data_IF_684160384150
#
_entry.id   IF_684160384150
#
_cell.length_a   1.000
_cell.length_b   1.000
_cell.length_c   1.000
_cell.angle_alpha   90.00
_cell.angle_beta   90.00
_cell.angle_gamma   90.00
#
_symmetry.space_group_name_H-M   'P 1'
#
loop_
_entity.id
_entity.type
_entity.pdbx_description
1 polymer ?
#
# COMPACT_ATOMS: atom_id res chain seq x y z
N UNK A 1 26.98 -5.21 9.74
CA UNK A 1 26.00 -5.26 10.14
C UNK A 1 24.88 -5.77 10.15
N UNK A 2 24.61 -6.89 10.80
CA UNK A 2 23.70 -8.05 10.41
C UNK A 2 22.69 -7.77 10.14
N UNK A 3 21.86 -8.62 9.00
CA UNK A 3 20.46 -8.14 8.60
C UNK A 3 19.67 -8.80 9.49
N UNK A 4 18.37 -7.32 9.88
CA UNK A 4 17.48 -7.71 10.98
C UNK A 4 16.79 -8.73 10.13
N UNK A 5 16.29 -9.23 11.53
CA UNK A 5 15.19 -10.06 11.42
C UNK A 5 13.67 -9.73 10.62
N UNK A 6 13.08 -9.81 9.29
CA UNK A 6 12.10 -9.16 8.57
C UNK A 6 11.15 -9.18 10.11
N UNK A 7 10.63 -10.04 10.69
CA UNK A 7 9.26 -9.74 11.49
C UNK A 7 9.64 -8.83 12.99
N UNK A 8 10.79 -8.63 13.28
CA UNK A 8 11.47 -7.69 13.90
C UNK A 8 11.38 -6.35 13.16
N UNK A 9 11.62 -6.17 12.41
CA UNK A 9 11.41 -4.40 11.68
C UNK A 9 10.05 -4.10 11.44
N UNK A 10 9.29 -5.20 10.71
CA UNK A 10 7.71 -5.24 10.36
C UNK A 10 6.89 -4.71 11.81
N UNK A 11 7.57 -5.58 12.71
CA UNK A 11 6.78 -5.06 14.06
C UNK A 11 6.62 -3.75 14.64
N UNK A 12 8.18 -3.49 14.35
CA UNK A 12 8.56 -2.01 15.10
C UNK A 12 7.80 -0.90 13.90
N UNK A 13 7.96 -0.91 12.53
CA UNK A 13 8.13 -0.20 11.60
C UNK A 13 6.98 -0.20 10.77
N UNK A 14 5.96 -1.37 10.97
CA UNK A 14 4.17 -1.99 10.45
C UNK A 14 4.69 -1.52 9.14
N UNK A 15 6.05 -1.79 7.86
CA UNK A 15 5.97 -1.41 6.98
C UNK A 15 6.72 -2.86 5.82
N UNK A 16 6.03 -3.87 5.89
CA UNK A 16 6.02 -4.96 5.73
C UNK A 16 7.30 -4.43 4.12
N UNK A 17 6.82 -3.49 2.93
CA UNK A 17 7.84 -3.24 1.96
C UNK A 17 9.27 -3.38 2.39
N UNK A 18 9.41 -2.07 3.44
CA UNK A 18 10.61 -1.75 3.96
C UNK A 18 11.54 -3.13 4.79
N UNK A 19 10.63 -3.60 5.23
CA UNK A 19 11.06 -4.67 6.31
C UNK A 19 11.83 -5.79 5.64
N UNK A 20 11.15 -6.40 4.11
CA UNK A 20 11.93 -7.04 3.02
C UNK A 20 13.39 -6.52 2.66
N UNK A 21 12.97 -5.37 2.35
CA UNK A 21 14.24 -4.90 1.94
C UNK A 21 15.41 -4.40 2.28
N UNK A 22 14.98 -4.19 3.73
CA UNK A 22 16.54 -4.57 4.64
C UNK A 22 16.86 -5.65 4.73
N UNK A 23 16.12 -6.78 5.34
CA UNK A 23 16.30 -7.97 5.79
C UNK A 23 16.97 -9.36 4.20
N UNK A 24 16.12 -8.71 2.91
CA UNK A 24 16.20 -9.69 2.08
C UNK A 24 17.06 -9.30 1.04
N UNK A 25 16.62 -7.77 0.64
CA UNK A 25 17.45 -7.34 -1.03
C UNK A 25 18.71 -6.51 -0.38
N UNK A 26 19.23 -5.41 0.31
CA UNK A 26 19.77 -4.59 1.50
C UNK A 26 20.92 -5.87 1.02
N UNK A 27 22.80 -5.25 0.43
CA UNK A 27 23.49 -5.76 0.52
C UNK A 27 23.61 -7.58 0.33
N UNK A 28 22.73 -7.28 -0.83
CA UNK A 28 22.62 -8.84 -1.53
C UNK A 28 23.10 -8.39 -3.34
N UNK A 29 23.41 -9.63 -3.88
CA UNK A 29 23.45 -9.22 -5.86
C UNK A 29 22.57 -9.69 -6.43
N UNK A 30 20.79 -9.51 -5.25
CA UNK A 30 19.29 -10.15 -6.04
C UNK A 30 19.26 -8.78 -7.04
N UNK A 31 18.74 -9.24 -8.19
CA UNK A 31 18.21 -8.60 -9.36
C UNK A 31 16.64 -8.30 -9.25
N UNK A 32 16.39 -7.40 -9.73
CA UNK A 32 14.57 -7.06 -9.86
C UNK A 32 14.03 -8.25 -10.42
N UNK A 33 14.33 -8.84 -11.70
CA UNK A 33 13.88 -10.55 -11.53
C UNK A 33 14.02 -11.58 -10.53
N UNK A 34 14.76 -11.71 -9.69
CA UNK A 34 15.03 -12.45 -8.42
C UNK A 34 13.99 -12.32 -7.64
N UNK A 35 13.61 -10.55 -7.16
CA UNK A 35 12.50 -10.61 -6.37
C UNK A 35 11.08 -10.40 -7.44
N UNK A 36 10.81 -10.34 -8.25
CA UNK A 36 9.59 -11.06 -9.02
C UNK A 36 9.68 -12.17 -8.93
N UNK A 37 10.33 -13.06 -9.13
CA UNK A 37 10.65 -14.67 -9.33
C UNK A 37 9.93 -15.24 -7.77
N UNK A 38 10.45 -14.47 -6.75
CA UNK A 38 10.24 -14.58 -5.32
C UNK A 38 8.90 -14.04 -5.55
N UNK A 39 8.31 -12.88 -5.53
CA UNK A 39 6.61 -12.57 -5.50
C UNK A 39 5.67 -13.40 -6.30
N UNK A 40 6.42 -13.97 -7.38
CA UNK A 40 5.71 -15.03 -8.03
C UNK A 40 5.21 -16.47 -7.41
N UNK A 41 6.55 -16.94 -6.70
CA UNK A 41 6.69 -17.97 -5.66
C UNK A 41 4.97 -17.75 -4.70
N UNK A 42 5.54 -16.19 -3.91
CA UNK A 42 4.76 -15.96 -3.06
C UNK A 42 2.94 -16.00 -3.51
N UNK A 43 2.90 -15.46 -4.55
CA UNK A 43 1.28 -15.31 -4.63
C UNK A 43 1.00 -16.41 -5.07
N UNK A 44 1.63 -17.77 -5.44
CA UNK A 44 0.90 -18.75 -6.13
C UNK A 44 1.02 -19.40 -4.84
N UNK A 45 1.91 -19.53 -3.73
CA UNK A 45 1.75 -20.25 -1.90
C UNK A 45 0.28 -19.79 -1.73
N UNK A 46 0.38 -18.24 -1.36
CA UNK A 46 -1.07 -17.83 -0.88
C UNK A 46 -2.22 -18.16 -1.45
N UNK A 47 -2.29 -18.26 -3.04
CA UNK A 47 -3.38 -18.62 -3.73
C UNK A 47 -3.55 -20.26 -3.57
N UNK A 48 -2.61 -21.23 -3.39
CA UNK A 48 -3.11 -22.59 -2.56
C UNK A 48 -3.84 -22.76 -1.64
N UNK A 49 -3.18 -21.67 -0.80
CA UNK A 49 -3.78 -21.57 0.60
C UNK A 49 -5.05 -20.87 0.86
N UNK A 50 -5.63 -20.17 -0.21
CA UNK A 50 -6.85 -19.77 -0.36
C UNK A 50 -7.87 -20.46 -1.09
N UNK A 51 -7.38 -21.83 -1.37
CA UNK A 51 -8.03 -22.26 -2.93
C UNK A 51 -8.78 -21.37 -3.88
N UNK A 52 -7.44 -19.88 -4.26
CA UNK A 52 -7.19 -19.82 -5.26
C UNK A 52 -6.34 -19.37 -6.35
N UNK A 53 -6.23 -21.10 -6.36
CA UNK A 53 -4.85 -21.30 -6.94
C UNK A 53 -4.87 -20.91 -8.58
N UNK A 54 -5.99 -21.33 -9.24
CA UNK A 54 -6.73 -20.56 -11.00
C UNK A 54 -6.39 -19.43 -10.73
N UNK A 55 -6.75 -18.59 -10.21
CA UNK A 55 -6.67 -17.37 -9.69
C UNK A 55 -5.03 -16.60 -9.73
N UNK A 56 -4.02 -17.18 -8.62
CA UNK A 56 -2.87 -16.92 -8.51
C UNK A 56 -1.91 -17.61 -10.09
N UNK A 57 -2.64 -18.32 -10.82
CA UNK A 57 -2.09 -18.91 -11.50
C UNK A 57 -2.11 -17.39 -12.79
N UNK A 58 -3.52 -17.07 -13.43
CA UNK A 58 -3.47 -15.91 -13.74
C UNK A 58 -2.16 -14.78 -13.42
N UNK A 59 -2.73 -14.17 -12.26
CA UNK A 59 -1.88 -13.24 -11.97
C UNK A 59 -0.66 -13.22 -12.22
N UNK A 60 0.51 -14.55 -11.94
CA UNK A 60 1.54 -14.96 -12.07
C UNK A 60 2.09 -15.20 -13.36
N UNK A 61 1.29 -15.32 -14.52
CA UNK A 61 1.32 -15.02 -15.84
C UNK A 61 1.86 -13.80 -16.49
N UNK A 62 1.29 -13.26 -15.62
CA UNK A 62 1.10 -11.25 -16.06
C UNK A 62 2.34 -11.09 -16.11
N UNK A 63 2.94 -11.11 -14.62
CA UNK A 63 4.25 -10.92 -13.82
C UNK A 63 5.77 -11.67 -14.66
N UNK A 64 5.65 -13.40 -14.34
CA UNK A 64 6.49 -14.06 -15.52
C UNK A 64 6.97 -13.49 -16.84
N UNK A 65 5.77 -12.37 -17.84
CA UNK A 65 6.05 -12.04 -18.66
C UNK A 65 7.08 -10.35 -19.12
N UNK A 66 6.93 -10.32 -17.88
CA UNK A 66 8.05 -8.89 -17.24
C UNK A 66 9.25 -9.47 -16.68
N UNK A 67 9.52 -10.93 -16.69
CA UNK A 67 10.83 -11.28 -16.17
C UNK A 67 12.20 -10.20 -17.06
N UNK A 68 12.06 -10.44 -17.94
CA UNK A 68 12.75 -10.24 -18.94
C UNK A 68 13.51 -8.50 -18.64
N UNK A 69 12.68 -7.70 -17.81
CA UNK A 69 13.08 -6.70 -17.92
C UNK A 69 13.65 -6.19 -16.54
N UNK A 70 14.05 -7.26 -15.91
CA UNK A 70 14.38 -7.17 -14.28
C UNK A 70 15.76 -7.85 -14.36
N UNK A 71 16.44 -8.58 -15.35
CA UNK A 71 17.61 -9.57 -15.11
C UNK A 71 18.67 -8.45 -15.05
N UNK A 72 18.80 -7.33 -15.17
CA UNK A 72 19.98 -6.66 -15.39
C UNK A 72 20.02 -5.45 -14.24
N UNK A 73 19.47 -5.41 -13.48
CA UNK A 73 18.66 -3.95 -12.93
C UNK A 73 19.15 -4.89 -11.40
N UNK A 74 20.39 -4.72 -10.69
CA UNK A 74 20.46 -4.84 -8.86
C UNK A 74 19.69 -4.03 -7.72
N UNK A 75 19.05 -5.15 -7.43
CA UNK A 75 18.29 -4.00 -6.65
C UNK A 75 18.76 -2.93 -5.33
N UNK A 76 19.64 -3.02 -5.12
CA UNK A 76 20.89 -2.52 -4.03
C UNK A 76 21.44 -1.42 -4.82
N UNK A 77 21.59 -1.14 -5.93
CA UNK A 77 21.98 0.17 -6.77
C UNK A 77 20.89 0.78 -7.46
N UNK A 78 20.16 0.09 -8.14
CA UNK A 78 18.95 0.55 -8.92
C UNK A 78 17.33 1.09 -8.14
N UNK A 79 16.98 2.02 -7.65
CA UNK A 79 15.82 2.31 -6.87
C UNK A 79 15.06 2.73 -7.83
N UNK A 80 14.77 2.14 -8.86
CA UNK A 80 13.68 2.42 -10.10
C UNK A 80 13.23 0.86 -10.32
N UNK A 81 12.17 0.54 -10.96
CA UNK A 81 11.58 -0.61 -11.93
C UNK A 81 11.58 0.00 -12.93
N UNK A 82 12.07 -0.92 -13.86
CA UNK A 82 11.32 -0.76 -15.20
C UNK A 82 9.93 -0.16 -15.39
N UNK A 83 9.77 0.98 -16.58
CA UNK A 83 8.26 1.15 -16.29
C UNK A 83 7.15 0.05 -16.40
N UNK A 84 7.15 -1.13 -17.37
CA UNK A 84 6.55 -2.06 -17.82
C UNK A 84 5.84 -2.92 -16.22
N UNK A 85 7.44 -3.30 -15.60
CA UNK A 85 7.13 -3.78 -14.48
C UNK A 85 5.59 -2.83 -13.29
N UNK A 86 6.17 -1.74 -13.20
CA UNK A 86 5.85 -0.86 -12.30
C UNK A 86 4.56 -0.66 -12.72
N UNK A 87 4.06 -0.21 -13.63
CA UNK A 87 2.52 -0.36 -14.26
C UNK A 87 1.62 -2.00 -13.96
N UNK A 88 2.40 -2.92 -14.62
CA UNK A 88 2.01 -4.54 -13.99
C UNK A 88 1.90 -4.77 -12.84
N UNK A 89 2.49 -4.12 -11.49
CA UNK A 89 2.79 -4.25 -10.37
C UNK A 89 1.23 -3.75 -9.67
N UNK A 90 0.79 -2.32 -10.48
CA UNK A 90 0.06 -1.81 -10.12
C UNK A 90 -1.60 -2.13 -10.58
N UNK A 91 -1.40 -2.50 -11.86
CA UNK A 91 -2.59 -3.21 -12.61
C UNK A 91 -3.04 -4.60 -12.14
N UNK A 92 -1.87 -5.86 -11.58
CA UNK A 92 -2.64 -6.32 -10.94
C UNK A 92 -3.23 -6.82 -9.35
N UNK A 93 -2.40 -5.41 -8.70
CA UNK A 93 -2.71 -4.82 -7.33
C UNK A 93 -4.41 -4.16 -7.49
N UNK A 94 -4.64 -3.68 -8.64
CA UNK A 94 -6.00 -3.21 -9.25
C UNK A 94 -7.13 -4.00 -9.48
N UNK A 95 -6.64 -5.46 -9.61
CA UNK A 95 -7.91 -6.41 -9.72
C UNK A 95 -9.15 -6.61 -8.88
N UNK A 96 -9.80 -6.95 -9.42
CA UNK A 96 -10.99 -7.88 -8.41
C UNK A 96 -10.12 -9.20 -8.05
N UNK A 97 -9.25 -9.52 -7.03
CA UNK A 97 -8.76 -10.79 -7.01
C UNK A 97 -8.84 -10.81 -5.59
N UNK A 98 -8.19 -12.02 -4.98
CA UNK A 98 -7.35 -12.51 -3.32
C UNK A 98 -6.69 -11.69 -3.26
N UNK A 99 -5.37 -11.08 -4.16
CA UNK A 99 -4.30 -10.60 -3.92
C UNK A 99 -4.29 -9.00 -2.80
N UNK A 100 -5.45 -7.95 -3.40
CA UNK A 100 -5.71 -7.11 -2.94
C UNK A 100 -5.82 -7.39 -1.27
N UNK A 101 -7.11 -7.96 -0.96
CA UNK A 101 -7.78 -8.17 0.27
C UNK A 101 -6.52 -8.69 0.82
N UNK A 102 -6.37 -10.20 0.38
CA UNK A 102 -5.08 -10.41 1.42
C UNK A 102 -3.75 -9.78 2.07
N UNK A 103 -3.76 -8.96 1.25
CA UNK A 103 -2.25 -7.48 1.52
C UNK A 103 -3.40 -7.16 2.71
N UNK A 104 -4.32 -6.50 2.35
CA UNK A 104 -5.08 -5.38 3.29
C UNK A 104 -5.33 -6.14 4.78
N UNK A 105 -5.43 -7.19 4.85
CA UNK A 105 -6.32 -8.04 6.35
C UNK A 105 -4.55 -8.31 6.82
N UNK A 106 -3.38 -8.73 6.04
CA UNK A 106 -2.27 -8.81 6.38
C UNK A 106 -1.54 -8.13 7.04
N UNK A 107 -1.81 -7.07 6.30
CA UNK A 107 -0.77 -5.53 6.64
C UNK A 107 -1.19 -4.72 7.40
N UNK A 108 -2.83 -4.69 8.07
CA UNK A 108 -3.20 -4.17 8.55
C UNK A 108 -3.06 -4.55 10.23
N UNK A 109 -2.51 -5.87 9.96
CA UNK A 109 -2.19 -6.63 11.72
C UNK A 109 -0.44 -6.67 11.61
N UNK A 110 0.49 -5.78 11.74
CA UNK A 110 1.72 -5.91 11.42
C UNK A 110 2.26 -7.16 12.85
N UNK A 111 1.57 -6.83 13.59
CA UNK A 111 1.62 -7.89 15.10
C UNK A 111 1.96 -9.13 14.76
N UNK A 112 0.55 -9.18 13.66
CA UNK A 112 0.25 -10.87 13.74
C UNK A 112 0.67 -11.65 12.26
N UNK A 113 1.78 -10.85 11.53
CA UNK A 113 2.63 -11.19 10.48
C UNK A 113 3.11 -12.49 10.41
N UNK A 114 3.26 -13.20 9.93
CA UNK A 114 4.29 -14.50 10.22
C UNK A 114 5.27 -14.68 9.55
N UNK A 115 6.18 -15.04 9.73
CA UNK A 115 7.58 -14.99 8.83
C UNK A 115 7.09 -15.92 7.46
N UNK A 116 6.12 -16.74 7.29
CA UNK A 116 5.77 -17.37 5.97
C UNK A 116 5.21 -16.28 5.49
N UNK A 117 4.36 -15.55 5.77
CA UNK A 117 3.36 -14.58 5.36
C UNK A 117 4.39 -13.34 4.27
N UNK A 118 5.60 -12.97 5.37
CA UNK A 118 6.57 -12.01 5.58
C UNK A 118 7.43 -12.36 4.03
N UNK A 119 7.74 -13.25 4.27
CA UNK A 119 8.15 -13.78 2.88
C UNK A 119 7.26 -14.20 1.55
N UNK A 120 6.38 -14.83 1.57
CA UNK A 120 5.00 -14.80 0.82
C UNK A 120 4.71 -13.16 0.27
N UNK A 121 4.35 -12.50 0.95
CA UNK A 121 3.99 -11.41 0.40
C UNK A 121 5.05 -10.27 0.39
N UNK A 122 6.00 -9.95 1.18
CA UNK A 122 7.07 -9.08 1.20
C UNK A 122 7.46 -8.64 -0.25
N UNK A 123 8.22 -9.89 -1.51
CA UNK A 123 8.29 -9.62 -2.35
C UNK A 123 7.54 -8.95 -3.00
N UNK A 124 6.17 -8.93 -3.61
CA UNK A 124 5.08 -8.17 -4.33
C UNK A 124 5.06 -7.00 -3.65
N UNK A 125 4.94 -6.86 -2.07
CA UNK A 125 4.68 -5.97 -1.56
C UNK A 125 5.60 -4.61 -1.28
N UNK A 126 6.90 -5.31 -1.54
CA UNK A 126 8.32 -3.85 -2.21
C UNK A 126 7.73 -4.15 -3.92
N UNK A 127 7.84 -4.52 -4.35
CA UNK A 127 7.67 -4.21 -6.16
C UNK A 127 6.22 -2.82 -6.39
N UNK A 128 5.44 -3.55 -5.74
CA UNK A 128 4.02 -2.53 -5.61
C UNK A 128 4.45 -1.48 -4.77
N UNK A 129 5.03 -1.35 -3.86
CA UNK A 129 5.81 -0.10 -3.07
C UNK A 129 6.19 0.64 -3.50
N UNK A 130 7.76 -0.14 -4.51
CA UNK A 130 8.30 0.98 -5.50
C UNK A 130 7.06 1.66 -6.42
N UNK A 131 6.91 0.81 -7.32
CA UNK A 131 6.12 1.13 -8.89
C UNK A 131 4.95 2.52 -7.67
N UNK A 132 4.31 2.48 -6.75
CA UNK A 132 3.28 3.35 -6.44
C UNK A 132 4.31 4.93 -6.15
N UNK A 133 5.58 4.77 -5.25
CA UNK A 133 6.86 5.91 -5.46
C UNK A 133 6.92 6.23 -6.40
N UNK A 134 7.52 5.34 -7.66
CA UNK A 134 7.79 6.11 -9.18
C UNK A 134 6.87 6.36 -9.79
N UNK A 135 4.94 5.95 -9.57
CA UNK A 135 4.31 7.00 -10.30
C UNK A 135 3.51 8.00 -9.72
N UNK A 136 4.27 8.23 -8.65
CA UNK A 136 3.46 9.31 -7.70
C UNK A 136 2.52 10.15 -8.24
N UNK A 137 1.44 10.36 -7.57
CA UNK A 137 0.55 11.64 -8.03
C UNK A 137 1.01 12.59 -6.99
N UNK A 138 0.94 13.59 -7.06
CA UNK A 138 1.24 15.53 -6.62
C UNK A 138 0.22 16.04 -7.05
N UNK A 139 -0.40 16.91 -6.35
CA UNK A 139 -1.35 18.14 -5.96
C UNK A 139 -2.53 17.15 -5.85
N UNK A 140 -2.42 16.31 -5.32
CA UNK A 140 -3.86 15.98 -4.71
C UNK A 140 -4.12 16.36 -2.59
N UNK A 141 -5.20 17.61 -2.93
CA UNK A 141 -5.35 18.29 -1.36
C UNK A 141 -6.33 17.43 -0.50
N UNK A 142 -7.34 16.44 -1.24
CA UNK A 142 -7.89 15.58 -0.35
C UNK A 142 -8.36 13.87 -0.49
N UNK A 143 -7.92 13.25 -0.02
CA UNK A 143 -8.86 12.06 -0.31
C UNK A 143 -10.08 11.42 0.51
N UNK A 144 -10.60 10.68 0.15
CA UNK A 144 -11.56 10.45 0.96
C UNK A 144 -11.64 8.31 0.92
N UNK A 145 -11.94 7.85 2.14
CA UNK A 145 -11.96 6.44 2.38
C UNK A 145 -13.36 6.08 3.50
N UNK A 146 -14.56 5.47 3.08
CA UNK A 146 -15.31 4.87 3.49
C UNK A 146 -15.13 3.53 4.07
N UNK A 147 -15.51 3.10 5.52
CA UNK A 147 -15.04 1.79 6.38
C UNK A 147 -16.29 1.53 7.41
N UNK A 148 -16.36 0.28 7.60
CA UNK A 148 -17.17 -0.12 7.86
C UNK A 148 -16.84 -0.52 9.32
N UNK A 149 -16.94 0.43 10.93
CA UNK A 149 -15.96 0.24 11.41
C UNK A 149 -17.09 -0.13 12.44
N UNK A 150 -16.73 -0.34 13.86
CA UNK A 150 -16.98 -1.36 15.25
C UNK A 150 -16.92 0.41 16.10
N UNK A 151 -17.07 0.97 17.14
CA UNK A 151 -17.14 1.81 17.98
C UNK A 151 -15.33 1.31 18.53
N UNK A 152 -15.00 0.51 18.77
CA UNK A 152 -13.68 0.43 19.23
C UNK A 152 -12.76 0.84 18.16
N UNK A 153 -13.13 0.30 16.99
CA UNK A 153 -11.59 0.12 15.31
C UNK A 153 -11.71 2.16 15.55
N UNK A 154 -13.21 2.68 15.56
CA UNK A 154 -12.83 4.18 15.73
C UNK A 154 -11.95 4.67 16.46
N UNK A 155 -11.72 4.44 17.34
CA UNK A 155 -10.60 5.04 18.80
C UNK A 155 -9.26 4.71 18.50
N UNK A 156 -8.89 3.99 17.16
CA UNK A 156 -7.59 4.27 16.36
C UNK A 156 -7.42 4.93 15.66
N UNK A 157 -8.12 5.85 15.24
CA UNK A 157 -8.47 6.99 14.08
C UNK A 157 -8.25 7.91 14.86
N UNK A 158 -8.66 8.03 16.29
CA UNK A 158 -8.75 9.32 16.63
C UNK A 158 -7.40 9.54 17.84
N UNK A 159 -6.64 9.14 17.96
CA UNK A 159 -5.32 8.76 18.28
C UNK A 159 -4.37 9.95 18.02
N UNK A 160 -3.86 10.96 18.76
CA UNK A 160 -2.43 11.31 18.37
C UNK A 160 -1.86 11.31 16.64
N UNK A 161 -1.82 10.42 16.38
CA UNK A 161 -1.14 10.04 15.53
C UNK A 161 -1.85 8.55 14.81
N UNK A 162 -2.28 8.66 13.84
CA UNK A 162 -2.89 7.57 12.44
C UNK A 162 -1.97 6.86 11.63
N UNK A 163 -1.59 5.81 11.89
CA UNK A 163 -0.66 5.11 10.91
C UNK A 163 -1.14 4.19 9.82
N UNK A 164 -0.94 4.25 9.12
CA UNK A 164 -1.84 3.19 7.54
C UNK A 164 -0.44 2.32 7.37
N UNK A 165 -0.56 0.60 7.83
CA UNK A 165 0.05 0.18 7.52
C UNK A 165 0.53 -0.87 6.51
N UNK A 166 -1.19 -0.77 5.57
CA UNK A 166 -1.91 -1.39 4.49
C UNK A 166 -1.61 -0.31 3.15
N UNK A 167 -1.04 -0.94 1.73
CA UNK A 167 -1.89 -0.34 0.71
C UNK A 167 -2.92 0.41 1.00
N UNK A 168 -3.15 1.58 0.97
CA UNK A 168 -4.96 2.14 1.46
C UNK A 168 -5.64 2.78 0.27
N UNK A 169 -6.46 2.08 -0.50
CA UNK A 169 -7.20 3.01 -1.51
C UNK A 169 -8.28 3.81 -0.86
N UNK A 170 -8.01 4.85 -1.84
CA UNK A 170 -8.90 6.01 -1.58
C UNK A 170 -9.37 6.43 -2.53
N UNK A 171 -10.36 7.73 -2.37
CA UNK A 171 -10.76 8.24 -3.47
C UNK A 171 -10.70 9.79 -3.57
N UNK A 172 -10.56 10.15 -5.08
CA UNK A 172 -10.18 11.79 -4.78
C UNK A 172 -11.78 13.05 -4.63
N UNK A 173 -12.63 11.77 -4.71
CA UNK A 173 -13.68 12.74 -4.68
C UNK A 173 -15.14 11.99 -3.36
N UNK A 174 -15.46 12.84 -2.60
CA UNK A 174 -16.60 12.14 -1.55
C UNK A 174 -17.51 11.18 -1.78
N UNK A 175 -17.93 11.74 -3.29
CA UNK A 175 -19.39 10.65 -3.16
C UNK A 175 -18.55 9.57 -3.90
N UNK A 176 -17.84 9.29 -4.15
CA UNK A 176 -16.78 8.02 -4.91
C UNK A 176 -16.90 7.42 -3.65
N UNK A 177 -16.46 7.29 -2.44
CA UNK A 177 -16.29 6.77 -2.01
C UNK A 177 -17.66 6.53 -1.16
N UNK A 178 -18.38 7.46 -0.74
CA UNK A 178 -19.53 7.67 0.17
C UNK A 178 -21.11 6.65 -0.41
N UNK A 179 -20.37 5.31 -0.66
CA UNK A 179 -21.06 4.04 -1.39
C UNK A 179 -21.89 2.90 -0.05
N UNK A 180 -20.71 2.45 0.59
CA UNK A 180 -20.83 1.75 1.76
C UNK A 180 -20.41 2.01 2.97
N UNK A 181 -20.43 1.59 4.04
CA UNK A 181 -19.82 1.97 5.43
C UNK A 181 -20.34 2.61 6.28
N UNK A 182 -20.14 2.87 7.76
CA UNK A 182 -21.19 3.42 9.10
C UNK A 182 -19.81 4.36 8.95
N UNK A 183 -18.83 4.32 8.63
CA UNK A 183 -17.49 5.80 9.09
C UNK A 183 -16.92 6.31 7.83
N UNK A 184 -16.65 7.53 7.25
CA UNK A 184 -16.14 8.38 6.24
C UNK A 184 -15.07 8.73 7.12
N UNK A 185 -13.91 8.67 6.21
CA UNK A 185 -12.48 9.65 6.37
C UNK A 185 -12.44 10.38 5.87
N UNK A 186 -11.89 11.44 6.12
CA UNK A 186 -11.16 12.92 5.07
C UNK A 186 -10.24 13.20 5.46
N UNK A 187 -9.34 13.10 4.33
CA UNK A 187 -7.87 13.00 4.17
C UNK A 187 -7.17 14.13 3.76
N UNK A 188 -6.99 15.24 4.61
CA UNK A 188 -6.26 15.99 4.10
C UNK A 188 -4.95 16.11 3.86
N UNK A 189 -3.99 16.01 2.63
CA UNK A 189 -3.17 15.94 1.87
C UNK A 189 -2.34 16.99 1.79
N UNK A 190 -2.77 18.22 1.83
CA UNK A 190 -2.42 19.66 1.89
C UNK A 190 -1.53 19.84 2.84
N UNK A 191 -0.06 19.47 3.58
CA UNK A 191 0.57 19.77 4.42
C UNK A 191 1.55 20.74 3.65
N UNK A 192 1.23 22.43 4.74
CA UNK A 192 2.09 23.49 4.14
C UNK A 192 3.00 23.70 5.01
N UNK A 193 4.05 22.58 4.47
CA UNK A 193 5.63 22.67 5.17
C UNK A 193 5.77 24.15 5.10
N UNK A 194 6.22 24.73 6.20
CA UNK A 194 7.09 26.37 6.28
C UNK A 194 8.26 25.67 5.41
N UNK A 195 8.68 24.90 4.63
CA UNK A 195 9.87 24.73 3.58
C UNK A 195 9.58 25.89 1.96
N UNK A 196 10.81 26.75 1.88
CA UNK A 196 10.29 27.43 0.31
C UNK A 196 9.91 26.46 -0.47
N UNK A 197 9.07 25.37 -0.55
CA UNK A 197 8.77 24.66 -1.79
C UNK A 197 7.46 24.56 -1.36
N UNK A 198 6.53 24.73 -1.98
CA UNK A 198 4.94 23.79 -2.02
C UNK A 198 5.02 22.83 -2.17
N UNK A 199 5.29 21.77 -1.65
CA UNK A 199 5.49 20.15 -1.95
C UNK A 199 4.50 19.65 -1.47
N UNK A 200 3.56 19.61 -1.79
CA UNK A 200 2.43 18.53 -1.87
C UNK A 200 3.08 17.27 -1.47
N UNK A 201 2.58 16.77 0.36
CA UNK A 201 2.37 15.30 0.48
C UNK A 201 2.20 14.55 -0.33
N UNK A 202 3.57 13.37 -0.40
CA UNK A 202 3.26 12.66 -1.94
C UNK A 202 3.39 11.29 -1.00
N UNK A 203 2.48 10.79 -0.67
CA UNK A 203 1.90 9.67 -0.34
C UNK A 203 1.15 8.26 -0.76
N UNK A 204 0.99 8.42 -2.36
CA UNK A 204 0.10 7.48 -3.19
C UNK A 204 0.41 7.75 -4.28
N UNK A 205 0.13 6.94 -5.48
CA UNK A 205 -0.33 7.33 -6.55
C UNK A 205 -1.77 7.02 -6.99
N UNK A 206 -2.00 7.78 -8.21
CA UNK A 206 -3.84 7.31 -8.96
C UNK A 206 -3.57 5.66 -9.54
N UNK A 207 -4.75 5.01 -9.63
CA UNK A 207 -4.53 3.71 -9.80
C UNK A 207 -5.21 3.71 -11.17
N UNK A 208 -4.76 3.22 -12.64
CA UNK A 208 -5.42 3.66 -13.29
C UNK A 208 -6.54 2.70 -13.47
N UNK A 209 -7.51 3.43 -13.65
CA UNK A 209 -9.25 2.82 -14.13
C UNK A 209 -9.33 2.12 -15.20
N UNK A 210 -9.48 1.29 -15.03
CA UNK A 210 -9.69 0.12 -16.27
C UNK A 210 -11.52 0.22 -16.12
N UNK A 211 -11.83 1.42 -15.85
CA UNK A 211 -13.65 1.67 -16.02
C UNK A 211 -13.76 3.18 -15.90
N UNK A 212 -14.33 3.83 -16.59
CA UNK A 212 -14.60 5.26 -16.72
C UNK A 212 -15.10 5.80 -15.39
N UNK A 213 -15.20 5.02 -14.35
CA UNK A 213 -15.51 6.09 -13.04
C UNK A 213 -14.36 5.88 -12.19
N UNK A 214 -13.26 5.62 -11.85
CA UNK A 214 -12.52 5.37 -11.14
C UNK A 214 -11.11 6.27 -11.04
N UNK A 215 -11.09 7.36 -10.14
CA UNK A 215 -10.63 8.60 -9.35
C UNK A 215 -9.91 8.03 -8.37
N UNK A 216 -9.44 6.68 -8.09
CA UNK A 216 -9.10 6.04 -6.93
C UNK A 216 -7.36 6.48 -6.91
N UNK A 217 -7.17 6.55 -5.29
CA UNK A 217 -5.55 7.39 -5.03
C UNK A 217 -5.16 6.16 -3.89
N UNK A 218 -4.08 5.27 -4.40
CA UNK A 218 -3.61 4.48 -3.61
C UNK A 218 -2.40 4.96 -2.56
N UNK A 219 -2.32 4.67 -1.40
CA UNK A 219 -1.52 4.91 -0.57
C UNK A 219 -0.72 3.81 0.23
N UNK A 220 0.73 4.12 -0.12
CA UNK A 220 1.95 3.28 0.22
C UNK A 220 1.59 2.51 1.80
N UNK A 221 2.26 1.53 2.47
CA UNK A 221 2.47 1.45 3.75
C UNK A 221 3.31 2.54 4.69
N UNK A 222 3.12 2.69 5.74
CA UNK A 222 3.95 3.66 6.50
C UNK A 222 3.51 5.24 6.88
N UNK A 223 2.35 5.70 6.19
CA UNK A 223 1.77 6.87 6.10
C UNK A 223 1.49 7.13 7.19
N UNK A 224 1.88 8.22 7.62
CA UNK A 224 0.83 8.68 9.14
C UNK A 224 0.05 10.37 8.76
N UNK A 225 -0.41 10.13 9.72
CA UNK A 225 -1.76 11.03 9.89
C UNK A 225 -1.52 11.51 11.20
N UNK A 226 -2.52 12.51 11.55
CA UNK A 226 -2.98 13.73 12.69
C UNK A 226 -4.26 13.55 12.89
N UNK A 227 -5.18 12.89 13.72
CA UNK A 227 -6.51 13.51 14.04
C UNK A 227 -6.81 14.92 13.98
N UNK A 228 -8.02 15.38 13.29
CA UNK A 228 -7.96 16.77 13.47
C UNK A 228 -9.54 16.84 13.99
N UNK A 229 -10.52 16.11 13.78
CA UNK A 229 -11.78 16.23 14.61
C UNK A 229 -12.37 14.71 13.85
N UNK A 230 -13.51 15.01 14.71
CA UNK A 230 -14.50 13.81 14.31
C UNK A 230 -15.92 14.24 14.76
N UNK A 231 -16.91 14.25 13.50
CA UNK A 231 -18.11 14.26 13.43
C UNK A 231 -19.68 13.15 13.62
N UNK A 232 -20.34 13.49 13.77
CA UNK A 232 -21.70 12.30 13.13
C UNK A 232 -22.75 13.02 12.42
N UNK A 233 -22.94 12.32 11.32
CA UNK A 233 -23.84 13.06 10.71
C UNK A 233 -25.30 11.63 11.33
N UNK A 234 -26.03 12.41 11.34
CA UNK A 234 -27.18 11.97 12.41
C UNK A 234 -28.51 11.80 10.90
N UNK A 235 -28.02 12.77 9.63
CA UNK A 235 -29.03 12.21 8.71
C UNK A 235 -28.66 10.80 7.78
N UNK A 236 -27.41 11.07 7.48
CA UNK A 236 -26.39 9.77 6.78
C UNK A 236 -26.15 8.35 7.89
N UNK A 237 -26.49 8.63 9.39
CA UNK A 237 -26.32 7.83 10.02
C UNK A 237 -24.90 7.43 10.59
N UNK A 238 -23.38 8.36 10.02
CA UNK A 238 -22.45 8.48 9.20
C UNK A 238 -21.33 9.24 10.29
N UNK A 239 -20.25 8.54 11.11
CA UNK A 239 -19.27 8.92 11.56
C UNK A 239 -18.15 9.29 10.89
N UNK A 240 -17.73 10.63 11.18
CA UNK A 240 -16.81 11.38 10.06
C UNK A 240 -15.64 12.04 10.55
N UNK A 241 -14.39 11.04 10.34
CA UNK A 241 -13.26 11.24 11.30
C UNK A 241 -11.95 12.13 10.03
N UNK A 242 -12.14 13.12 10.62
CA UNK A 242 -11.06 14.20 9.67
C UNK A 242 -10.13 13.70 9.82
N UNK A 243 -8.77 13.88 9.26
CA UNK A 243 -6.88 13.33 9.40
C UNK A 243 -6.53 14.29 8.44
N UNK A 244 -5.12 14.55 8.99
CA UNK A 244 -4.40 15.45 8.33
C UNK A 244 -2.90 14.89 7.98
N UNK A 245 -2.39 14.63 7.34
CA UNK A 245 -1.21 14.37 6.27
C UNK A 245 -0.07 14.49 7.15
N UNK A 246 0.70 13.96 8.09
CA UNK A 246 2.24 14.13 8.57
C UNK A 246 3.10 15.03 8.03
N UNK A 247 3.85 15.99 8.28
CA UNK A 247 5.14 16.29 7.37
C UNK A 247 5.95 15.23 7.34
N UNK A 248 6.06 14.76 8.17
CA UNK A 248 7.18 13.14 7.98
C UNK A 248 6.63 12.13 6.94
N UNK A 249 5.59 12.21 6.20
CA UNK A 249 5.31 11.29 4.63
C UNK A 249 6.54 11.85 3.13
N UNK A 250 7.72 12.38 3.46
CA UNK A 250 7.75 13.14 2.38
C UNK A 250 8.92 12.08 1.72
#
# INVERSE_FOLDING_TARGET
SGNRDILDYVRETGNLPLAYYDAQLTNTDKTVADVLDDAITGILREGATLDKSSEAEWLTKELLNLRKYGIKENVSKHLKLPYELAEMCIYIYSKSSFLPGLMAQVLNSPQSITSEQANSLGPFSWLLYRALRQLKTTNIPTVYKDLELTDEERKDYVKEEVKFTAFTETYKQRRDSECVGNTLLIIDLNVKSNSFKDQNVCCGADMPGYSNLSMSFHMWPGVKFHFSKYEYDADKQKHIIYLKSSAENY
#
